data_IF_439371834866
#
_entry.id   IF_439371834866
#
_cell.length_a   1.000
_cell.length_b   1.000
_cell.length_c   1.000
_cell.angle_alpha   90.00
_cell.angle_beta   90.00
_cell.angle_gamma   90.00
#
_symmetry.space_group_name_H-M   'P 1'
#
loop_
_entity.id
_entity.type
_entity.pdbx_description
1 polymer ?
#
# COMPACT_ATOMS: atom_id res chain seq x y z
N UNK A 1 25.01 24.78 -10.76
CA UNK A 1 23.74 24.54 -11.01
C UNK A 1 23.26 23.51 -10.34
N UNK A 2 22.45 22.51 -9.45
CA UNK A 2 22.27 21.50 -9.02
C UNK A 2 20.77 21.35 -9.54
N UNK A 3 20.43 20.37 -10.30
CA UNK A 3 19.37 20.05 -10.04
C UNK A 3 19.28 18.59 -9.45
N UNK A 4 18.76 19.04 -8.29
CA UNK A 4 18.15 17.74 -7.55
C UNK A 4 16.80 17.22 -8.11
N UNK A 5 16.94 16.33 -8.38
CA UNK A 5 15.96 15.57 -8.93
C UNK A 5 15.62 14.47 -7.63
N UNK A 6 14.78 15.10 -6.88
CA UNK A 6 14.43 14.09 -5.74
C UNK A 6 12.72 13.87 -5.80
N UNK A 7 12.52 12.34 -5.99
CA UNK A 7 11.20 11.95 -6.46
C UNK A 7 10.53 11.55 -4.77
N UNK A 8 9.53 12.60 -4.07
CA UNK A 8 8.51 12.36 -3.02
C UNK A 8 7.42 12.50 -3.14
N UNK A 9 6.60 11.64 -3.77
CA UNK A 9 5.06 11.17 -3.38
C UNK A 9 4.50 10.11 -2.71
N UNK A 10 4.27 9.60 -1.69
CA UNK A 10 4.11 8.53 -1.01
C UNK A 10 2.37 9.11 -0.91
N UNK A 11 1.82 10.29 -0.19
CA UNK A 11 0.55 10.19 0.24
C UNK A 11 -0.96 10.23 -0.27
N UNK A 12 -0.41 9.87 -1.70
CA UNK A 12 -1.45 9.29 -2.73
C UNK A 12 -1.35 8.04 -3.36
N UNK A 13 -0.23 6.84 -2.78
CA UNK A 13 0.14 6.10 -3.71
C UNK A 13 -0.96 4.22 -3.71
N UNK A 14 -1.27 4.57 -2.84
CA UNK A 14 -2.47 3.94 -2.43
C UNK A 14 -3.42 3.02 -3.08
N UNK A 15 -3.45 3.66 -4.36
CA UNK A 15 -4.46 3.49 -5.47
C UNK A 15 -4.73 2.32 -6.38
N UNK A 16 -3.31 1.99 -6.51
CA UNK A 16 -2.79 0.95 -7.58
C UNK A 16 -2.56 -0.26 -7.29
N UNK A 17 -3.15 -0.92 -6.25
CA UNK A 17 -3.40 -2.45 -6.21
C UNK A 17 -4.06 -3.33 -7.06
N UNK A 18 -3.43 -4.08 -7.90
CA UNK A 18 -3.88 -4.93 -8.58
C UNK A 18 -4.75 -5.97 -8.09
N UNK A 19 -5.71 -6.35 -8.48
CA UNK A 19 -6.50 -7.35 -7.82
C UNK A 19 -5.96 -8.77 -8.08
N UNK A 20 -5.79 -9.49 -7.11
CA UNK A 20 -5.34 -11.03 -7.34
C UNK A 20 -5.98 -11.53 -8.44
N UNK A 21 -5.58 -12.43 -9.46
CA UNK A 21 -6.64 -13.19 -10.51
C UNK A 21 -5.48 -14.65 -10.87
N UNK A 22 -6.79 -15.46 -11.64
CA UNK A 22 -6.38 -16.78 -12.24
C UNK A 22 -4.98 -16.90 -12.45
N UNK A 23 -4.58 -15.78 -13.02
CA UNK A 23 -3.61 -16.11 -14.21
C UNK A 23 -1.99 -16.00 -13.20
N UNK A 24 -2.52 -15.76 -11.29
CA UNK A 24 -1.36 -15.17 -10.31
C UNK A 24 -1.20 -16.56 -9.57
N UNK A 25 -2.37 -17.74 -9.92
CA UNK A 25 -2.32 -19.12 -9.19
C UNK A 25 -0.86 -19.86 -9.92
N UNK A 26 0.05 -20.15 -8.60
CA UNK A 26 1.12 -21.04 -9.40
C UNK A 26 0.72 -23.16 -9.31
N UNK A 27 1.47 -23.67 -9.71
CA UNK A 27 0.92 -24.90 -9.90
C UNK A 27 0.81 -25.42 -8.08
N UNK A 28 1.38 -25.36 -7.12
CA UNK A 28 1.11 -25.28 -6.05
C UNK A 28 -0.04 -25.18 -5.32
N UNK A 29 -0.70 -23.60 -5.92
CA UNK A 29 -1.31 -23.17 -5.27
C UNK A 29 -2.82 -24.06 -5.76
N UNK A 30 -2.87 -24.44 -6.98
CA UNK A 30 -3.75 -25.44 -8.26
C UNK A 30 -3.59 -26.68 -7.24
N UNK A 31 -2.81 -27.13 -7.14
CA UNK A 31 -2.40 -28.57 -6.10
C UNK A 31 -3.37 -28.01 -5.01
N UNK A 32 -2.97 -27.37 -4.00
CA UNK A 32 -3.59 -27.09 -2.43
C UNK A 32 -5.19 -26.73 -2.54
N UNK A 33 -5.43 -26.18 -4.11
CA UNK A 33 -6.95 -26.00 -4.45
C UNK A 33 -8.00 -27.49 -4.11
N UNK A 34 -7.61 -28.22 -4.82
CA UNK A 34 -7.56 -29.70 -5.80
C UNK A 34 -7.70 -30.42 -3.91
N UNK A 35 -6.58 -30.22 -3.62
CA UNK A 35 -6.67 -31.13 -2.28
C UNK A 35 -7.72 -30.87 -0.91
N UNK A 36 -7.83 -29.65 -1.05
CA UNK A 36 -8.69 -28.77 0.17
C UNK A 36 -10.29 -28.80 -0.46
N UNK A 37 -10.38 -29.27 -1.76
CA UNK A 37 -11.65 -29.25 -2.42
C UNK A 37 -12.17 -27.70 -2.53
N UNK A 38 -11.62 -26.77 -2.34
CA UNK A 38 -11.75 -25.54 -2.76
C UNK A 38 -11.88 -25.29 -4.50
N UNK A 39 -12.68 -24.05 -4.21
CA UNK A 39 -12.57 -23.50 -5.80
C UNK A 39 -11.81 -22.20 -6.09
N UNK A 40 -11.04 -22.49 -7.21
CA UNK A 40 -10.17 -20.95 -8.13
C UNK A 40 -11.38 -19.60 -7.10
N UNK A 41 -12.51 -19.34 -7.28
CA UNK A 41 -12.75 -18.64 -6.82
C UNK A 41 -13.27 -18.49 -5.74
N UNK A 42 -12.80 -19.36 -4.54
CA UNK A 42 -13.21 -18.94 -3.46
C UNK A 42 -11.45 -18.31 -2.62
N UNK A 43 -10.35 -18.78 -3.54
CA UNK A 43 -9.07 -18.40 -2.97
C UNK A 43 -9.08 -17.19 -3.74
N UNK A 44 -9.55 -16.62 -5.17
CA UNK A 44 -9.17 -15.46 -5.31
C UNK A 44 -10.21 -14.55 -4.24
N UNK A 45 -11.20 -15.02 -4.28
CA UNK A 45 -12.09 -13.98 -3.30
C UNK A 45 -11.23 -14.03 -1.68
N UNK A 46 -10.69 -14.77 -1.43
CA UNK A 46 -10.12 -14.62 -0.28
C UNK A 46 -8.95 -13.37 -0.02
N UNK A 47 -8.57 -13.07 -1.23
CA UNK A 47 -7.61 -12.10 -1.39
C UNK A 47 -8.95 -10.90 -1.17
N UNK A 48 -8.32 -9.88 -0.31
CA UNK A 48 -8.96 -8.20 -0.35
C UNK A 48 -8.25 -7.26 -1.37
N UNK A 49 -8.88 -5.99 -1.73
CA UNK A 49 -8.26 -5.15 -2.40
C UNK A 49 -6.55 -4.68 -2.66
N UNK A 50 -6.38 -5.21 -2.09
CA UNK A 50 -5.00 -4.90 -1.33
C UNK A 50 -3.62 -6.31 -1.83
N UNK A 51 -4.66 -7.33 -2.24
CA UNK A 51 -4.15 -8.67 -1.81
C UNK A 51 -3.49 -9.48 -0.85
N UNK A 52 -4.17 -8.64 0.01
CA UNK A 52 -4.32 -9.47 1.61
C UNK A 52 -5.34 -10.36 2.11
N UNK A 53 -4.55 -11.33 2.73
CA UNK A 53 -5.50 -12.58 3.06
C UNK A 53 -6.71 -12.47 3.84
N UNK A 54 -7.69 -13.14 3.95
CA UNK A 54 -8.65 -12.93 4.58
C UNK A 54 -8.32 -12.77 6.23
N UNK A 55 -7.76 -12.72 7.12
CA UNK A 55 -7.65 -13.15 8.79
C UNK A 55 -8.78 -14.17 9.40
N UNK A 56 -8.67 -14.42 10.21
CA UNK A 56 -9.57 -15.46 10.95
C UNK A 56 -10.30 -16.59 10.28
N UNK A 57 -10.34 -16.40 8.64
CA UNK A 57 -11.21 -17.64 8.27
C UNK A 57 -10.22 -18.90 7.88
N UNK A 58 -10.68 -20.20 8.52
CA UNK A 58 -10.04 -21.24 8.62
C UNK A 58 -10.22 -21.75 7.09
N UNK A 59 -10.75 -21.97 6.38
CA UNK A 59 -10.60 -22.47 4.68
C UNK A 59 -9.23 -21.53 4.36
N UNK A 60 -9.30 -20.24 4.21
CA UNK A 60 -7.92 -19.34 4.22
C UNK A 60 -6.65 -19.87 5.11
N UNK A 61 -6.67 -20.28 6.04
CA UNK A 61 -5.64 -20.73 6.85
C UNK A 61 -4.98 -21.75 6.18
N UNK A 62 -6.01 -22.83 6.14
CA UNK A 62 -6.03 -24.32 5.60
C UNK A 62 -4.93 -24.06 4.27
N UNK A 63 -6.00 -23.12 3.05
CA UNK A 63 -4.98 -23.24 2.03
C UNK A 63 -3.57 -22.51 1.83
N UNK A 64 -3.59 -21.74 2.75
CA UNK A 64 -2.31 -21.24 2.88
C UNK A 64 -1.02 -21.89 3.57
N UNK A 65 -1.36 -22.35 4.63
CA UNK A 65 -0.72 -23.43 4.95
C UNK A 65 -0.12 -24.72 4.07
N UNK A 66 -1.54 -25.04 3.22
CA UNK A 66 -0.73 -26.05 2.44
C UNK A 66 0.26 -25.37 1.46
N UNK A 67 -0.25 -24.06 0.79
CA UNK A 67 0.80 -23.75 -0.21
C UNK A 67 2.45 -23.29 0.22
N UNK A 68 2.39 -22.71 1.61
CA UNK A 68 3.05 -22.11 2.32
C UNK A 68 4.74 -23.44 2.51
N UNK A 69 3.84 -25.13 3.25
CA UNK A 69 4.56 -25.51 3.54
C UNK A 69 5.18 -26.30 2.04
N UNK A 70 4.16 -26.46 1.07
CA UNK A 70 5.12 -27.31 0.10
C UNK A 70 6.46 -26.35 -0.93
N UNK A 71 6.29 -24.81 -0.64
CA UNK A 71 6.96 -24.10 -1.29
C UNK A 71 8.03 -23.49 -0.06
N UNK A 72 7.91 -24.32 0.76
CA UNK A 72 8.91 -24.21 1.76
C UNK A 72 9.29 -23.24 2.83
N UNK A 73 8.45 -22.24 3.02
CA UNK A 73 8.37 -21.17 3.50
C UNK A 73 7.59 -21.21 5.04
N UNK A 74 7.26 -22.43 5.33
CA UNK A 74 6.82 -22.54 6.58
C UNK A 74 6.82 -24.34 6.39
N UNK A 75 7.41 -24.59 7.76
CA UNK A 75 7.52 -26.23 8.35
C UNK A 75 5.85 -26.57 8.67
N UNK A 76 5.84 -27.48 8.57
CA UNK A 76 4.88 -28.10 8.96
C UNK A 76 4.13 -27.95 10.77
N UNK A 77 4.58 -27.30 11.56
CA UNK A 77 4.90 -26.88 13.07
C UNK A 77 4.51 -25.35 13.30
N UNK A 78 4.57 -24.55 11.42
CA UNK A 78 3.93 -23.61 11.80
C UNK A 78 5.17 -22.26 11.89
N UNK A 79 6.44 -22.92 11.81
CA UNK A 79 7.84 -22.27 11.62
C UNK A 79 8.53 -21.61 10.52
N UNK A 80 8.42 -20.36 10.58
CA UNK A 80 9.08 -19.76 9.24
C UNK A 80 10.22 -20.43 8.96
N UNK A 81 10.99 -20.60 7.76
CA UNK A 81 11.83 -20.64 7.12
C UNK A 81 12.30 -18.76 6.76
N UNK A 82 13.16 -18.30 7.06
CA UNK A 82 13.59 -16.97 6.72
C UNK A 82 14.11 -17.27 5.20
N UNK A 83 14.60 -18.10 4.98
CA UNK A 83 15.60 -18.16 3.97
C UNK A 83 15.10 -18.36 2.41
N UNK A 84 13.87 -19.27 2.79
CA UNK A 84 13.04 -19.48 1.40
C UNK A 84 12.14 -18.36 1.04
N UNK A 85 11.61 -18.07 2.21
CA UNK A 85 11.04 -16.28 1.91
C UNK A 85 12.11 -15.07 1.68
N UNK A 86 13.41 -14.98 1.61
CA UNK A 86 14.20 -14.62 1.29
C UNK A 86 14.71 -14.61 -0.24
N UNK A 87 14.52 -15.95 -0.57
CA UNK A 87 14.95 -16.16 -2.03
C UNK A 87 13.45 -16.09 -2.89
N UNK A 88 12.36 -15.88 -1.88
CA UNK A 88 11.06 -15.56 -2.78
C UNK A 88 10.83 -14.29 -2.93
N UNK A 89 11.34 -13.19 -1.87
CA UNK A 89 11.05 -11.80 -2.01
C UNK A 89 12.38 -11.27 -3.34
N UNK A 90 13.33 -12.16 -3.32
CA UNK A 90 14.74 -11.71 -4.35
C UNK A 90 14.21 -12.09 -5.33
N UNK A 91 13.70 -13.03 -5.74
CA UNK A 91 12.75 -13.61 -7.46
C UNK A 91 12.16 -12.65 -7.86
N UNK A 92 11.18 -12.38 -6.95
CA UNK A 92 10.03 -11.12 -6.97
C UNK A 92 10.41 -9.46 -7.42
N UNK A 93 11.22 -9.56 -6.75
CA UNK A 93 11.62 -8.06 -6.41
C UNK A 93 12.92 -7.46 -7.46
N UNK A 94 13.68 -9.01 -7.97
CA UNK A 94 14.71 -9.19 -8.90
C UNK A 94 14.70 -8.25 -10.36
N UNK A 95 13.80 -7.46 -10.37
CA UNK A 95 13.70 -7.07 -11.96
C UNK A 95 13.95 -5.35 -12.12
N UNK A 96 14.37 -4.88 -10.53
CA UNK A 96 14.66 -3.36 -10.30
C UNK A 96 16.01 -2.87 -10.09
N UNK A 97 16.76 -3.41 -9.43
CA UNK A 97 18.02 -3.05 -9.38
C UNK A 97 19.33 -3.88 -8.40
N UNK A 98 20.60 -4.53 -8.58
CA UNK A 98 21.24 -5.79 -8.69
C UNK A 98 22.02 -5.19 -7.16
N UNK A 99 21.79 -4.05 -6.94
CA UNK A 99 23.05 -3.61 -5.38
C UNK A 99 22.06 -3.00 -4.56
N UNK A 100 20.79 -3.31 -3.90
CA UNK A 100 20.43 -3.22 -2.55
C UNK A 100 19.50 -4.28 -1.93
N UNK A 101 19.09 -5.33 -3.12
CA UNK A 101 18.52 -6.50 -3.03
C UNK A 101 18.63 -7.41 -1.76
N UNK A 102 19.77 -7.60 -1.14
CA UNK A 102 20.31 -8.18 -0.05
C UNK A 102 19.90 -7.25 1.62
N UNK A 103 19.90 -6.16 1.14
CA UNK A 103 19.62 -5.10 2.59
C UNK A 103 18.10 -4.74 2.38
N UNK A 104 16.97 -4.97 1.59
CA UNK A 104 16.11 -4.89 1.04
C UNK A 104 14.97 -6.17 1.17
N UNK A 105 15.72 -7.51 0.79
CA UNK A 105 15.02 -8.89 1.38
C UNK A 105 15.22 -8.98 2.80
N UNK A 106 16.39 -8.39 3.84
CA UNK A 106 16.51 -8.54 4.93
C UNK A 106 15.63 -7.66 5.96
N UNK A 107 15.42 -6.43 5.52
CA UNK A 107 14.46 -5.84 5.78
C UNK A 107 13.08 -6.10 5.74
N UNK A 108 12.34 -7.04 4.56
CA UNK A 108 11.47 -7.38 4.45
C UNK A 108 11.30 -8.55 5.21
N UNK A 109 12.12 -9.50 5.61
CA UNK A 109 11.73 -10.85 5.99
C UNK A 109 12.56 -10.62 7.59
N UNK A 110 13.17 -9.85 8.25
CA UNK A 110 13.25 -10.15 9.52
C UNK A 110 12.20 -9.65 10.29
N UNK A 111 11.24 -8.58 10.15
CA UNK A 111 9.64 -8.05 11.09
C UNK A 111 9.39 -9.62 10.80
N UNK A 112 9.20 -10.33 9.66
CA UNK A 112 8.25 -11.41 10.05
C UNK A 112 8.74 -12.95 10.87
N UNK A 113 9.70 -12.82 11.19
CA UNK A 113 10.18 -14.30 12.23
C UNK A 113 9.49 -13.91 13.31
N UNK A 114 9.01 -12.99 13.94
CA UNK A 114 8.21 -12.90 15.65
C UNK A 114 6.62 -13.10 15.15
N UNK A 115 6.14 -12.97 13.79
CA UNK A 115 4.81 -13.54 14.02
C UNK A 115 4.45 -14.97 14.37
N UNK A 116 3.58 -14.81 15.08
CA UNK A 116 2.58 -15.89 15.58
C UNK A 116 1.34 -15.67 15.23
N UNK A 117 0.40 -17.17 14.37
CA UNK A 117 -0.77 -16.92 14.60
C UNK A 117 -1.31 -18.14 16.02
N UNK A 118 -2.21 -18.17 15.43
CA UNK A 118 -2.83 -19.53 16.35
C UNK A 118 -2.72 -20.92 15.95
N UNK A 119 -2.40 -21.04 15.01
CA UNK A 119 -1.92 -22.19 13.67
C UNK A 119 -0.90 -21.69 12.93
N UNK A 120 -0.41 -22.85 12.03
CA UNK A 120 0.57 -22.45 11.08
C UNK A 120 -0.10 -21.79 9.86
N UNK A 121 -1.18 -21.73 9.50
CA UNK A 121 -1.75 -21.02 8.80
C UNK A 121 -2.18 -19.64 9.11
N UNK A 122 -2.95 -19.16 10.19
CA UNK A 122 -3.19 -18.02 10.48
C UNK A 122 -1.45 -17.60 10.43
N UNK A 123 -0.62 -17.96 10.81
CA UNK A 123 0.63 -17.31 11.08
C UNK A 123 1.31 -17.23 9.49
N UNK A 124 0.87 -17.84 8.92
CA UNK A 124 1.16 -17.39 7.45
C UNK A 124 0.58 -16.59 6.57
N UNK A 125 -0.84 -16.65 7.04
CA UNK A 125 -1.78 -15.49 6.45
C UNK A 125 -1.41 -13.99 7.01
N UNK A 126 -0.73 -13.92 8.42
CA UNK A 126 -0.40 -12.67 8.87
C UNK A 126 0.47 -12.53 8.01
N UNK A 127 1.88 -13.25 7.91
CA UNK A 127 3.17 -12.37 7.00
C UNK A 127 2.91 -11.73 5.82
N UNK A 128 1.99 -11.66 5.01
CA UNK A 128 2.04 -11.01 3.74
C UNK A 128 0.99 -10.07 4.25
N UNK A 129 0.48 -10.30 5.36
CA UNK A 129 -0.60 -8.98 5.73
C UNK A 129 -0.01 -7.97 6.60
N UNK A 130 0.90 -8.61 7.44
CA UNK A 130 2.07 -7.48 7.63
C UNK A 130 3.06 -7.05 6.85
N UNK A 131 3.18 -7.64 5.64
CA UNK A 131 3.46 -6.08 5.08
C UNK A 131 2.86 -5.48 4.21
N UNK A 132 1.71 -5.45 3.95
CA UNK A 132 0.77 -4.23 3.54
C UNK A 132 0.63 -3.08 4.13
N UNK A 133 1.62 -3.02 5.38
CA UNK A 133 2.19 -1.58 5.35
C UNK A 133 3.65 -1.55 6.29
N UNK A 134 4.72 -2.29 5.51
CA UNK A 134 5.79 -2.23 6.03
C UNK A 134 6.19 -0.95 6.11
N UNK A 135 7.40 -0.45 7.34
CA UNK A 135 7.78 0.49 7.34
C UNK A 135 8.41 1.29 6.13
N UNK A 136 8.77 0.56 5.45
CA UNK A 136 9.02 1.50 3.84
C UNK A 136 7.96 2.14 2.94
N UNK A 137 6.77 1.49 3.38
CA UNK A 137 5.66 2.81 2.63
C UNK A 137 5.80 4.59 3.01
N UNK A 138 6.93 4.50 4.16
CA UNK A 138 6.64 5.83 4.48
C UNK A 138 8.07 6.67 3.43
N UNK A 139 7.83 7.64 2.54
CA UNK A 139 9.10 8.02 2.25
C UNK A 139 9.18 9.41 3.20
N UNK A 140 10.97 9.95 2.65
CA UNK A 140 11.25 10.65 3.47
C UNK A 140 10.97 11.79 3.96
N UNK A 141 9.98 11.93 3.40
CA UNK A 141 9.54 13.54 4.05
C UNK A 141 8.42 12.86 5.08
N UNK A 142 7.73 11.72 4.46
CA UNK A 142 6.75 11.51 5.96
C UNK A 142 7.47 10.67 7.06
N UNK A 143 8.94 10.08 7.14
CA UNK A 143 9.48 9.73 7.89
C UNK A 143 10.20 10.91 8.62
N UNK A 144 10.77 12.36 8.05
CA UNK A 144 10.71 13.01 8.90
C UNK A 144 9.59 14.04 9.54
N UNK A 145 8.36 13.99 9.19
CA UNK A 145 6.99 14.36 9.72
C UNK A 145 6.86 13.44 11.39
N UNK A 146 6.62 12.34 10.98
CA UNK A 146 6.50 10.88 11.69
C UNK A 146 7.21 11.58 13.21
N UNK A 147 9.11 12.09 12.62
CA UNK A 147 9.49 12.18 13.36
C UNK A 147 9.64 13.55 14.41
N UNK A 148 9.05 14.76 13.61
CA UNK A 148 9.36 15.61 13.75
C UNK A 148 7.74 16.26 14.81
N UNK A 149 7.31 15.41 14.99
CA UNK A 149 5.76 15.19 15.39
C UNK A 149 5.45 14.00 16.26
N UNK A 150 6.67 13.55 17.01
CA UNK A 150 6.28 12.20 17.67
C UNK A 150 5.52 11.16 17.12
N UNK A 151 5.17 11.05 16.32
CA UNK A 151 3.75 10.47 16.15
C UNK A 151 3.96 8.63 15.20
N UNK A 152 3.81 7.91 15.93
CA UNK A 152 4.20 6.14 15.85
C UNK A 152 3.65 5.86 14.64
N UNK A 153 4.25 5.56 13.60
CA UNK A 153 3.80 5.24 12.13
C UNK A 153 2.38 4.27 12.34
N UNK A 154 2.17 3.50 13.17
CA UNK A 154 1.01 2.40 13.37
C UNK A 154 -0.11 3.70 13.17
N UNK A 155 -0.23 4.82 14.08
CA UNK A 155 -1.20 5.64 14.12
C UNK A 155 -1.89 6.02 12.87
N UNK A 156 -0.72 6.13 11.96
CA UNK A 156 -1.34 6.66 10.47
C UNK A 156 -1.56 5.42 9.71
N UNK A 157 -1.11 4.03 9.85
CA UNK A 157 -1.13 3.11 9.35
C UNK A 157 -2.97 3.12 9.84
N UNK A 158 -3.43 3.30 10.93
CA UNK A 158 -4.33 2.82 11.60
C UNK A 158 -5.62 3.37 11.10
N UNK A 159 -5.27 4.74 10.63
CA UNK A 159 -6.35 6.01 10.25
C UNK A 159 -6.80 5.92 8.75
N UNK A 160 -6.21 4.78 8.29
CA UNK A 160 -7.14 4.11 6.70
C UNK A 160 -7.84 3.43 7.02
N UNK A 161 -9.08 3.52 6.35
CA UNK A 161 -10.45 2.88 6.64
C UNK A 161 -9.74 1.36 4.94
N UNK A 162 -10.83 0.03 5.07
CA UNK A 162 -10.37 -0.54 4.59
C UNK A 162 -11.01 -0.57 2.67
N UNK A 163 -11.25 0.93 2.40
CA UNK A 163 -11.00 1.91 0.98
C UNK A 163 -10.35 2.62 0.69
N UNK A 164 -8.86 2.62 1.67
CA UNK A 164 -8.26 3.71 1.29
C UNK A 164 -8.25 5.63 1.86
N UNK A 165 -9.76 5.05 2.29
CA UNK A 165 -10.04 6.68 2.71
C UNK A 165 -9.56 6.78 3.87
N UNK A 166 -9.10 7.91 4.75
CA UNK A 166 -8.42 8.31 5.80
C UNK A 166 -9.78 8.80 6.74
N UNK A 167 -9.80 8.07 7.62
CA UNK A 167 -11.00 8.22 8.58
C UNK A 167 -10.70 9.65 9.11
N UNK A 168 -11.91 10.46 8.93
CA UNK A 168 -11.81 11.73 9.46
C UNK A 168 -11.86 12.25 10.93
N UNK A 169 -11.24 12.87 11.16
CA UNK A 169 -10.96 13.14 13.21
C UNK A 169 -10.29 12.63 13.74
N UNK A 170 -9.39 12.15 13.00
CA UNK A 170 -7.98 11.89 13.68
C UNK A 170 -6.99 13.09 14.19
N UNK A 171 -6.71 13.75 15.06
CA UNK A 171 -6.23 14.74 15.22
C UNK A 171 -4.16 14.68 14.84
N UNK A 172 -3.51 13.46 14.85
CA UNK A 172 -2.52 13.24 14.93
C UNK A 172 -2.15 12.94 12.99
N UNK A 173 -3.26 12.37 12.43
CA UNK A 173 -3.42 11.76 11.16
C UNK A 173 -3.70 13.59 10.18
N UNK A 174 -4.42 14.59 11.01
CA UNK A 174 -3.99 15.77 10.73
C UNK A 174 -3.48 16.49 10.53
N UNK A 175 -2.63 16.27 11.68
CA UNK A 175 -1.16 16.97 11.94
C UNK A 175 -0.21 16.35 10.94
N UNK A 176 0.12 15.01 10.71
CA UNK A 176 0.90 14.38 9.41
C UNK A 176 0.52 14.68 8.40
N UNK A 177 -1.08 14.51 7.64
CA UNK A 177 -0.90 15.73 6.57
C UNK A 177 -0.45 16.74 6.73
N UNK A 178 -0.65 17.59 7.29
CA UNK A 178 -0.81 19.17 7.65
C UNK A 178 1.36 19.23 7.45
N UNK A 179 1.72 18.16 7.56
CA UNK A 179 3.46 18.36 7.82
C UNK A 179 3.56 18.08 6.16
N UNK A 180 3.36 16.88 5.90
CA UNK A 180 3.70 15.96 4.76
C UNK A 180 3.45 17.51 3.74
N UNK A 181 2.13 17.77 3.89
CA UNK A 181 1.62 18.87 2.61
C UNK A 181 2.62 20.13 2.40
N UNK A 182 2.77 20.54 3.60
CA UNK A 182 3.88 22.10 3.79
C UNK A 182 5.01 21.58 3.12
N UNK A 183 5.93 20.53 3.68
CA UNK A 183 7.08 19.81 3.06
C UNK A 183 7.10 20.02 1.57
N UNK A 184 6.41 19.35 1.02
CA UNK A 184 6.06 19.00 -0.45
C UNK A 184 5.35 20.33 -1.28
N UNK A 185 5.38 21.32 -0.81
CA UNK A 185 4.84 22.51 -1.00
C UNK A 185 3.47 22.33 -1.95
N UNK A 186 2.58 21.71 -1.31
CA UNK A 186 1.37 21.37 -1.58
C UNK A 186 0.12 22.13 -0.69
N UNK A 187 0.31 22.58 0.33
CA UNK A 187 0.05 23.57 1.03
C UNK A 187 0.80 24.59 1.49
N UNK A 188 0.58 25.60 1.43
CA UNK A 188 1.25 26.92 1.86
C UNK A 188 1.14 27.54 3.77
N UNK A 189 1.86 27.97 3.97
CA UNK A 189 1.97 28.18 5.20
C UNK A 189 0.77 28.74 6.18
N UNK A 190 0.06 29.55 5.28
CA UNK A 190 -1.61 30.04 5.59
C UNK A 190 -2.63 28.95 5.30
N UNK A 191 -2.45 27.85 4.79
CA UNK A 191 -2.94 26.72 5.06
C UNK A 191 -4.28 26.54 3.41
N UNK A 192 -3.30 27.80 2.64
CA UNK A 192 -3.86 27.71 1.04
C UNK A 192 -3.14 26.62 0.49
N UNK A 193 -4.40 25.69 -0.60
CA UNK A 193 -3.77 24.46 -1.09
C UNK A 193 -3.41 24.85 -2.44
N UNK A 194 -1.97 24.49 -2.98
CA UNK A 194 -1.45 25.02 -4.45
C UNK A 194 -1.95 24.35 -5.55
N UNK A 195 -2.79 23.95 -5.97
CA UNK A 195 -3.64 23.42 -6.77
C UNK A 195 -2.07 23.60 -8.20
N UNK A 196 -1.79 23.96 -8.26
CA UNK A 196 -0.87 23.86 -9.50
C UNK A 196 -0.08 22.55 -8.97
N UNK A 197 0.72 22.71 -7.88
CA UNK A 197 1.64 21.37 -7.31
C UNK A 197 0.61 19.93 -7.11
N UNK A 198 -0.56 20.17 -6.62
CA UNK A 198 -1.34 18.98 -5.98
C UNK A 198 -1.51 18.59 -7.92
N UNK A 199 -2.02 19.55 -8.63
CA UNK A 199 -2.25 18.83 -10.07
C UNK A 199 -1.28 17.84 -10.92
N UNK A 200 0.31 18.75 -10.38
CA UNK A 200 1.39 17.88 -11.19
C UNK A 200 1.79 16.69 -10.57
N UNK A 201 1.50 16.86 -8.59
CA UNK A 201 1.59 15.36 -7.80
C UNK A 201 0.82 14.37 -8.61
N UNK A 202 -0.49 14.76 -9.22
CA UNK A 202 -1.31 13.69 -9.37
C UNK A 202 -1.33 12.99 -10.49
N UNK A 203 -0.73 13.90 -11.36
CA UNK A 203 -0.38 13.33 -12.89
C UNK A 203 0.72 12.25 -12.60
N UNK A 204 1.94 12.44 -11.82
CA UNK A 204 3.00 12.06 -12.17
C UNK A 204 2.80 10.62 -11.16
N UNK A 205 1.93 10.92 -10.09
CA UNK A 205 1.13 9.24 -9.98
C UNK A 205 0.21 8.45 -10.85
N UNK A 206 -0.13 9.21 -11.20
CA UNK A 206 -0.95 8.81 -12.78
C UNK A 206 0.31 8.25 -13.69
N UNK A 207 0.86 8.53 -13.72
CA UNK A 207 2.13 8.15 -14.68
C UNK A 207 2.61 6.46 -13.98
N UNK A 208 2.43 6.30 -13.41
CA UNK A 208 2.34 5.06 -12.12
C UNK A 208 2.19 3.91 -12.34
N UNK A 209 0.59 4.47 -12.94
CA UNK A 209 -0.62 3.62 -13.18
C UNK A 209 -0.19 2.84 -14.33
N UNK A 210 -0.71 1.42 -14.11
CA UNK A 210 -1.24 0.63 -15.27
C UNK A 210 -2.61 1.27 -16.23
N UNK A 211 -2.41 1.78 -17.10
CA UNK A 211 -4.00 1.67 -17.93
C UNK A 211 -3.62 3.53 -17.79
N UNK A 212 -3.31 4.33 -18.01
CA UNK A 212 -3.24 6.07 -17.88
C UNK A 212 -1.64 6.25 -18.91
N UNK A 213 -1.46 5.75 -19.76
CA UNK A 213 -0.31 5.94 -20.85
C UNK A 213 -0.06 7.21 -21.12
N UNK A 214 -1.10 7.77 -21.52
CA UNK A 214 -0.70 9.30 -22.13
C UNK A 214 -0.94 10.26 -21.58
N UNK A 215 0.27 10.96 -21.47
CA UNK A 215 0.44 12.08 -20.97
C UNK A 215 -1.09 13.35 -20.72
N UNK A 216 -1.73 13.03 -22.24
CA UNK A 216 -2.24 13.82 -21.78
C UNK A 216 -3.80 13.67 -21.29
N UNK A 217 -4.14 12.74 -21.25
CA UNK A 217 -5.30 12.00 -20.39
C UNK A 217 -4.99 12.16 -18.88
N UNK A 218 -3.71 11.73 -18.57
CA UNK A 218 -3.07 11.69 -16.84
C UNK A 218 -3.24 13.36 -16.85
N UNK A 219 -2.81 14.24 -17.62
CA UNK A 219 -3.19 16.09 -17.34
C UNK A 219 -4.79 16.05 -17.02
N UNK A 220 -5.21 15.65 -17.90
CA UNK A 220 -6.43 15.91 -18.21
C UNK A 220 -7.16 15.61 -16.51
N UNK A 221 -6.97 14.10 -16.01
CA UNK A 221 -7.56 13.59 -15.40
C UNK A 221 -7.09 14.51 -13.59
N UNK A 222 -5.67 14.50 -13.73
CA UNK A 222 -5.38 15.32 -12.79
C UNK A 222 -6.20 16.86 -12.60
N UNK A 223 -6.55 18.07 -13.44
CA UNK A 223 -7.29 18.58 -13.60
C UNK A 223 -8.53 18.27 -13.40
N UNK A 224 -9.09 17.67 -13.61
CA UNK A 224 -10.66 16.90 -13.47
C UNK A 224 -10.62 16.74 -12.21
N UNK A 225 -9.73 16.14 -11.56
CA UNK A 225 -9.77 15.95 -9.96
C UNK A 225 -9.67 16.98 -8.98
N UNK A 226 -8.78 17.56 -9.61
CA UNK A 226 -8.33 19.16 -8.67
C UNK A 226 -9.43 20.05 -8.56
N UNK A 227 -10.10 20.40 -10.19
CA UNK A 227 -11.52 21.21 -10.04
C UNK A 227 -12.60 20.47 -9.19
N UNK A 228 -12.85 19.58 -9.08
CA UNK A 228 -13.72 19.28 -8.68
C UNK A 228 -13.63 19.11 -6.96
N UNK A 229 -12.42 18.91 -6.73
CA UNK A 229 -12.26 18.86 -5.16
C UNK A 229 -11.61 20.42 -4.77
N UNK A 230 -11.82 21.01 -5.71
CA UNK A 230 -10.98 22.52 -4.93
C UNK A 230 -11.68 23.57 -4.20
N UNK A 231 -13.56 23.26 -3.70
CA UNK A 231 -13.90 23.63 -2.76
C UNK A 231 -13.83 23.30 -1.62
N UNK A 232 -13.39 21.64 -1.48
CA UNK A 232 -13.51 21.22 -0.32
C UNK A 232 -13.29 22.16 0.97
N UNK A 233 -13.83 22.09 1.73
CA UNK A 233 -13.58 22.65 3.59
C UNK A 233 -13.28 21.98 4.59
N UNK A 234 -12.89 22.66 5.65
CA UNK A 234 -12.24 22.07 7.01
C UNK A 234 -11.89 22.92 7.90
N UNK A 235 -11.77 22.42 9.24
CA UNK A 235 -11.75 23.87 10.32
C UNK A 235 -10.42 23.69 10.60
N UNK A 236 -9.63 23.14 10.42
CA UNK A 236 -8.03 23.70 10.18
C UNK A 236 -7.35 22.66 9.02
N UNK A 237 -6.34 23.26 8.94
CA UNK A 237 -5.20 22.84 7.67
C UNK A 237 -4.74 21.42 7.42
N UNK A 238 -5.31 20.83 8.66
CA UNK A 238 -4.97 19.46 8.40
C UNK A 238 -6.09 19.01 8.05
N UNK A 239 -7.25 19.22 8.53
CA UNK A 239 -9.20 18.31 7.89
C UNK A 239 -8.81 18.86 6.67
N UNK A 240 -8.62 20.13 5.90
CA UNK A 240 -8.71 20.29 4.35
C UNK A 240 -7.88 19.48 3.75
N UNK A 241 -6.78 19.07 4.24
CA UNK A 241 -5.57 18.31 3.72
C UNK A 241 -6.03 17.04 3.45
N UNK A 242 -6.51 16.43 4.40
CA UNK A 242 -7.57 15.05 4.81
C UNK A 242 -8.77 14.59 4.12
N UNK A 243 -9.71 15.95 3.94
CA UNK A 243 -10.91 15.83 3.02
C UNK A 243 -10.28 15.97 1.12
N UNK A 244 -9.50 16.85 1.23
CA UNK A 244 -9.05 16.99 -0.01
C UNK A 244 -8.20 15.91 -0.36
N UNK A 245 -7.61 15.14 0.01
CA UNK A 245 -6.97 14.13 -0.32
C UNK A 245 -8.14 12.82 -0.85
N UNK A 246 -8.77 12.65 0.47
CA UNK A 246 -10.33 11.61 0.03
C UNK A 246 -10.96 11.71 -0.79
N UNK A 247 -11.33 13.12 -1.03
CA UNK A 247 -12.31 13.88 -2.03
C UNK A 247 -11.46 13.22 -3.58
N UNK A 248 -10.12 14.01 -3.79
CA UNK A 248 -9.44 13.35 -5.11
C UNK A 248 -9.54 11.78 -5.18
N UNK A 249 -9.18 10.79 -4.02
CA UNK A 249 -9.29 9.64 -4.10
C UNK A 249 -10.55 9.23 -4.63
N UNK A 250 -11.60 9.40 -4.04
CA UNK A 250 -12.61 9.29 -4.50
C UNK A 250 -13.18 9.47 -5.88
N UNK A 251 -13.13 10.57 -6.94
CA UNK A 251 -13.38 11.17 -8.32
C UNK A 251 -12.21 10.88 -9.10
N UNK A 252 -10.70 10.95 -9.04
CA UNK A 252 -9.93 9.85 -10.13
C UNK A 252 -10.06 8.85 -9.94
N UNK A 253 -10.66 8.25 -9.39
CA UNK A 253 -11.00 6.48 -8.85
C UNK A 253 -12.10 6.37 -10.14
N UNK A 254 -13.09 7.04 -9.85
CA UNK A 254 -14.08 6.91 -10.67
C UNK A 254 -14.32 7.63 -11.93
N UNK A 255 -13.59 8.48 -12.20
CA UNK A 255 -13.09 8.56 -13.75
C UNK A 255 -12.33 7.81 -14.69
N UNK A 256 -11.54 6.63 -13.51
CA UNK A 256 -10.61 6.32 -14.15
C UNK A 256 -11.47 4.47 -14.63
N UNK A 257 -12.62 4.38 -14.17
CA UNK A 257 -13.52 3.34 -14.25
C UNK A 257 -14.16 4.02 -15.53
N UNK A 258 -14.84 5.39 -16.26
CA UNK A 258 -15.47 5.05 -17.24
C UNK A 258 -15.04 4.59 -18.57
#
# INVERSE_FOLDING_TARGET
MHTFNIIFIFSLNILFIYTFSETGLEDDDRECIKTLNLTVSFVINSFDKYNLLLEGNEEVNKFVNCTWTRLGYLTKNGIINPDALMKWIEKDIIKMDNNQTESIGHTLVNPCKSIKGEDSGDTAVKIPNAKAFSENDFDETDLHCLKELNIDKKVIIESYDDNDFIKEGNSQMNAFFTCGWKKDQLQAADGSINFTNLQSMIDYLLEKRKGVKNAKDREHLAKQGVDHCKDVKGDDHGIICVKMYNCLLKHIGELIQQ
#
